data_IF_105618625911
#
_entry.id   IF_105618625911
#
_cell.length_a   1.000
_cell.length_b   1.000
_cell.length_c   1.000
_cell.angle_alpha   90.00
_cell.angle_beta   90.00
_cell.angle_gamma   90.00
#
_symmetry.space_group_name_H-M   'P 1'
#
loop_
_entity.id
_entity.type
_entity.pdbx_description
1 polymer ?
#
# COMPACT_ATOMS: atom_id res chain seq x y z
N UNK A 1 -20.74 -0.94 15.42
CA UNK A 1 -20.56 0.62 16.00
C UNK A 1 -20.64 0.67 14.14
N UNK A 2 -20.66 0.66 13.57
CA UNK A 2 -19.81 1.63 12.11
C UNK A 2 -20.63 0.76 11.26
N UNK A 3 -20.84 -1.01 10.81
CA UNK A 3 -21.22 -1.23 9.46
C UNK A 3 -22.48 -1.31 9.97
N UNK A 4 -23.41 -1.78 8.73
CA UNK A 4 -24.69 -2.50 8.67
C UNK A 4 -25.09 -4.32 9.25
N UNK A 5 -23.62 -5.06 9.72
CA UNK A 5 -23.91 -6.37 9.90
C UNK A 5 -24.45 -6.45 11.23
N UNK A 6 -25.34 -7.59 10.78
CA UNK A 6 -26.18 -8.06 12.24
C UNK A 6 -25.31 -8.60 13.30
N UNK A 7 -25.99 -8.35 14.58
CA UNK A 7 -25.01 -8.73 15.70
C UNK A 7 -24.58 -10.36 15.10
N UNK A 8 -25.21 -10.91 14.71
CA UNK A 8 -24.88 -12.48 14.22
C UNK A 8 -24.06 -12.59 13.34
N UNK A 9 -23.90 -12.26 12.67
CA UNK A 9 -23.12 -12.23 11.39
C UNK A 9 -21.54 -11.71 12.50
N UNK A 10 -21.42 -10.30 13.45
CA UNK A 10 -20.38 -10.33 13.81
C UNK A 10 -19.92 -11.10 14.78
N UNK A 11 -20.83 -12.15 15.68
CA UNK A 11 -20.56 -12.93 16.29
C UNK A 11 -19.60 -13.89 15.63
N UNK A 12 -20.55 -14.82 14.64
CA UNK A 12 -20.01 -15.88 13.39
C UNK A 12 -18.69 -15.32 13.01
N UNK A 13 -18.22 -13.83 12.85
CA UNK A 13 -16.84 -13.48 12.45
C UNK A 13 -15.62 -13.55 13.72
N UNK A 14 -16.34 -13.20 14.74
CA UNK A 14 -15.35 -13.10 16.16
C UNK A 14 -15.34 -14.36 16.19
N UNK A 15 -16.04 -15.62 16.07
CA UNK A 15 -15.73 -17.03 16.75
C UNK A 15 -14.61 -17.79 15.70
N UNK A 16 -15.16 -17.35 14.45
CA UNK A 16 -14.26 -17.80 13.22
C UNK A 16 -12.78 -16.90 13.51
N UNK A 17 -12.36 -15.96 14.20
CA UNK A 17 -11.19 -15.33 14.20
C UNK A 17 -10.39 -16.12 15.18
N UNK A 18 -11.67 -16.08 16.00
CA UNK A 18 -10.84 -17.10 17.75
C UNK A 18 -10.22 -18.36 17.65
N UNK A 19 -10.95 -19.18 16.46
CA UNK A 19 -10.84 -20.53 15.75
C UNK A 19 -9.71 -20.68 14.63
N UNK A 20 -9.15 -19.31 14.14
CA UNK A 20 -8.35 -19.54 13.17
C UNK A 20 -6.83 -19.29 13.96
N UNK A 21 -6.04 -20.33 13.07
CA UNK A 21 -4.69 -20.09 13.91
C UNK A 21 -3.86 -18.48 12.89
N UNK A 22 -4.43 -18.13 12.09
CA UNK A 22 -4.24 -17.12 11.05
C UNK A 22 -4.44 -15.66 11.33
N UNK A 23 -4.12 -14.67 10.48
CA UNK A 23 -4.64 -13.43 10.35
C UNK A 23 -6.19 -13.54 10.63
N UNK A 24 -6.45 -12.89 11.67
CA UNK A 24 -7.64 -12.47 11.95
C UNK A 24 -8.19 -11.68 10.49
N UNK A 25 -9.97 -11.55 10.04
CA UNK A 25 -10.19 -11.28 9.03
C UNK A 25 -11.41 -10.22 9.24
N UNK A 26 -11.71 -9.89 10.54
CA UNK A 26 -12.15 -8.76 11.24
C UNK A 26 -11.90 -7.42 10.69
N UNK A 27 -10.77 -6.99 10.96
CA UNK A 27 -10.09 -5.81 10.06
C UNK A 27 -10.62 -5.84 8.69
N UNK A 28 -10.45 -6.67 7.84
CA UNK A 28 -10.52 -7.04 6.28
C UNK A 28 -11.91 -6.66 5.92
N UNK A 29 -13.27 -7.16 6.93
CA UNK A 29 -13.95 -6.92 6.80
C UNK A 29 -14.53 -5.82 6.97
N UNK A 30 -14.17 -5.14 8.20
CA UNK A 30 -14.85 -4.07 8.79
C UNK A 30 -14.27 -3.13 7.42
N UNK A 31 -12.95 -3.01 7.27
CA UNK A 31 -12.78 -2.14 5.88
C UNK A 31 -13.30 -2.25 4.85
N UNK A 32 -13.41 -3.26 4.00
CA UNK A 32 -14.39 -3.34 3.24
C UNK A 32 -15.95 -2.68 3.31
N UNK A 33 -16.79 -2.81 4.67
CA UNK A 33 -17.81 -2.17 4.58
C UNK A 33 -18.04 -1.12 4.95
N UNK A 34 -17.21 -0.33 5.64
CA UNK A 34 -16.65 1.04 5.87
C UNK A 34 -16.51 2.06 4.58
N UNK A 35 -15.39 1.26 3.91
CA UNK A 35 -15.00 1.68 2.51
C UNK A 35 -16.20 1.75 1.63
N UNK A 36 -16.81 0.88 1.20
CA UNK A 36 -18.29 0.68 0.23
C UNK A 36 -19.09 1.49 0.46
N UNK A 37 -19.77 1.89 2.06
CA UNK A 37 -20.27 2.94 2.52
C UNK A 37 -20.15 4.37 2.23
N UNK A 38 -18.58 4.45 2.41
CA UNK A 38 -18.70 5.70 2.50
C UNK A 38 -18.36 6.59 0.93
N UNK A 39 -17.62 5.60 -0.20
CA UNK A 39 -17.08 6.02 -1.25
C UNK A 39 -17.76 4.62 -2.17
N UNK A 40 -18.39 4.21 -1.98
CA UNK A 40 -19.17 3.04 -2.96
C UNK A 40 -18.22 2.10 -3.74
N UNK A 41 -18.78 1.35 -4.03
CA UNK A 41 -18.00 0.04 -4.49
C UNK A 41 -17.04 0.36 -5.89
N UNK A 42 -17.00 1.45 -6.38
CA UNK A 42 -15.60 2.17 -7.21
C UNK A 42 -14.28 2.30 -6.28
N UNK A 43 -14.72 3.15 -4.99
CA UNK A 43 -13.86 3.93 -4.15
C UNK A 43 -13.57 2.25 -3.54
N UNK A 44 -14.27 1.23 -3.02
CA UNK A 44 -13.42 -0.05 -2.80
C UNK A 44 -12.48 -0.50 -3.65
N UNK A 45 -13.24 -0.37 -5.20
CA UNK A 45 -12.40 -1.40 -5.68
C UNK A 45 -11.05 -0.86 -6.25
N UNK A 46 -10.67 1.16 -5.74
CA UNK A 46 -9.87 1.62 -6.28
C UNK A 46 -9.09 1.38 -5.06
N UNK A 47 -9.33 1.42 -3.27
CA UNK A 47 -8.31 1.27 -2.25
C UNK A 47 -8.01 -0.12 -2.39
N UNK A 48 -8.61 -1.13 -2.83
CA UNK A 48 -8.17 -2.53 -2.99
C UNK A 48 -7.00 -2.93 -3.93
N UNK A 49 -7.38 -2.21 -5.19
CA UNK A 49 -6.44 -2.20 -6.17
C UNK A 49 -4.97 -1.64 -5.57
N UNK A 50 -5.00 -0.38 -5.42
CA UNK A 50 -3.89 0.51 -4.55
C UNK A 50 -3.47 -0.63 -3.53
N UNK A 51 -4.08 -1.33 -2.54
CA UNK A 51 -3.62 -1.97 -1.24
C UNK A 51 -2.36 -3.35 -2.40
N UNK A 52 -3.10 -3.78 -3.21
CA UNK A 52 -2.58 -5.07 -3.81
C UNK A 52 -1.73 -4.73 -4.44
N UNK A 53 -1.82 -3.45 -5.24
CA UNK A 53 -0.18 -3.34 -5.94
C UNK A 53 1.09 -2.50 -5.17
N UNK A 54 0.52 -2.35 -4.15
CA UNK A 54 1.85 -1.86 -3.05
C UNK A 54 2.76 -2.84 -2.62
N UNK A 55 1.70 -4.01 -2.59
CA UNK A 55 2.39 -5.21 -1.40
C UNK A 55 2.34 -6.07 -2.58
N UNK A 56 1.94 -6.10 -4.02
CA UNK A 56 2.69 -7.31 -4.40
C UNK A 56 3.91 -6.28 -5.69
N UNK A 57 3.98 -5.22 -5.93
CA UNK A 57 5.11 -4.32 -5.98
C UNK A 57 4.30 -3.89 -7.88
N UNK A 58 3.28 -4.70 -8.24
CA UNK A 58 2.73 -4.10 -9.21
C UNK A 58 2.25 -2.96 -9.69
N UNK A 59 2.88 -1.80 -9.27
CA UNK A 59 2.15 -0.36 -9.76
C UNK A 59 1.76 -0.13 -10.92
N UNK A 60 2.13 -0.72 -12.03
CA UNK A 60 2.46 -0.28 -13.24
C UNK A 60 0.31 -0.62 -13.37
N UNK A 61 0.07 -1.39 -12.62
CA UNK A 61 -1.64 -1.11 -13.24
C UNK A 61 -2.59 -0.18 -12.21
N UNK A 62 -2.02 0.73 -11.65
CA UNK A 62 -2.63 1.78 -10.92
C UNK A 62 -3.20 2.95 -12.14
N UNK A 63 -4.14 3.54 -12.30
CA UNK A 63 -4.49 4.76 -12.73
C UNK A 63 -3.85 5.65 -12.02
N UNK A 64 -3.90 7.00 -13.17
CA UNK A 64 -2.90 8.30 -12.68
C UNK A 64 -4.09 9.10 -11.56
N UNK A 65 -5.39 8.66 -11.69
CA UNK A 65 -6.16 8.68 -10.37
C UNK A 65 -5.97 8.17 -8.80
N UNK A 66 -5.75 6.82 -8.98
CA UNK A 66 -4.95 5.78 -7.96
C UNK A 66 -3.38 6.43 -7.72
N UNK A 67 -2.46 6.54 -8.40
CA UNK A 67 -1.34 7.28 -8.22
C UNK A 67 -1.54 8.74 -7.30
N UNK A 68 -2.46 9.44 -8.05
CA UNK A 68 -2.66 10.99 -7.18
C UNK A 68 -3.30 10.83 -5.67
N UNK A 69 -4.00 9.63 -5.29
CA UNK A 69 -4.07 9.09 -4.14
C UNK A 69 -3.11 8.70 -3.15
N UNK A 70 -2.33 8.03 -3.67
CA UNK A 70 -0.70 7.78 -3.14
C UNK A 70 -0.27 9.20 -2.60
N UNK A 71 0.02 9.85 -3.91
CA UNK A 71 0.07 11.54 -3.67
C UNK A 71 -0.49 12.20 -2.77
N UNK A 72 -1.62 12.07 -2.44
CA UNK A 72 -2.10 12.64 -1.32
C UNK A 72 -1.77 12.46 0.00
N UNK A 73 -1.74 11.42 0.54
CA UNK A 73 -1.85 10.61 1.44
C UNK A 73 -1.74 9.54 1.66
N UNK A 74 -1.41 8.13 0.73
CA UNK A 74 -1.35 7.08 0.80
C UNK A 74 0.39 6.86 1.36
N UNK A 75 1.55 7.28 0.50
CA UNK A 75 2.97 7.56 0.61
C UNK A 75 3.38 8.67 0.85
N UNK A 76 4.63 9.04 1.38
CA UNK A 76 5.26 9.99 1.42
C UNK A 76 5.63 10.57 -0.14
N UNK A 77 5.72 11.79 -0.57
CA UNK A 77 6.02 11.98 -1.97
C UNK A 77 6.69 13.69 -1.24
N UNK A 78 7.83 13.27 -3.08
CA UNK A 78 8.84 14.23 -2.83
C UNK A 78 8.71 14.63 -4.49
N UNK A 79 8.76 16.36 -4.62
CA UNK A 79 8.93 16.36 -5.99
C UNK A 79 10.37 16.90 -6.27
N UNK A 80 11.00 16.31 -7.58
CA UNK A 80 12.76 16.02 -7.80
C UNK A 80 12.53 16.54 -9.17
N UNK A 81 13.72 17.25 -9.42
CA UNK A 81 14.10 17.28 -10.88
C UNK A 81 15.43 16.47 -11.21
N UNK A 82 15.51 15.79 -10.17
CA UNK A 82 16.95 14.58 -10.29
C UNK A 82 16.62 13.78 -11.42
N UNK A 83 17.65 13.33 -12.32
CA UNK A 83 17.53 11.85 -12.77
C UNK A 83 18.20 10.63 -12.68
N UNK A 84 19.18 10.89 -11.32
CA UNK A 84 19.81 10.23 -10.50
C UNK A 84 19.39 9.42 -9.66
N UNK A 85 19.31 7.88 -10.05
CA UNK A 85 18.81 7.34 -8.97
C UNK A 85 19.28 7.41 -7.36
N UNK A 86 20.50 7.33 -7.52
CA UNK A 86 21.33 7.82 -5.95
C UNK A 86 21.14 9.08 -5.65
N UNK A 87 20.99 10.24 -6.51
CA UNK A 87 20.26 11.28 -5.55
C UNK A 87 18.67 11.43 -5.39
N UNK A 88 17.94 10.25 -6.08
CA UNK A 88 16.50 10.39 -5.66
C UNK A 88 16.18 10.08 -3.94
N UNK A 89 17.47 8.50 -4.22
CA UNK A 89 17.37 8.32 -2.36
C UNK A 89 17.90 9.04 -1.09
N UNK A 90 18.27 9.89 -1.72
CA UNK A 90 19.04 11.07 -0.60
C UNK A 90 17.84 12.09 -0.05
N UNK A 91 17.66 12.12 -1.58
CA UNK A 91 16.05 13.51 -1.60
C UNK A 91 15.46 13.04 -0.69
N UNK A 92 14.59 11.69 -0.96
CA UNK A 92 13.15 11.11 -0.24
C UNK A 92 13.65 10.58 0.65
N UNK A 93 15.41 10.74 1.54
CA UNK A 93 15.45 10.16 2.97
C UNK A 93 15.37 8.91 3.19
N UNK A 94 15.44 8.41 1.78
CA UNK A 94 15.33 6.63 1.65
C UNK A 94 16.99 6.14 2.11
N UNK A 95 18.01 7.02 1.78
CA UNK A 95 19.07 6.98 1.92
C UNK A 95 20.19 8.23 2.62
N UNK A 96 21.10 7.88 3.45
CA UNK A 96 21.84 9.01 4.43
C UNK A 96 23.01 9.86 3.47
N UNK A 97 23.55 8.84 2.50
CA UNK A 97 24.26 9.12 1.51
C UNK A 97 24.48 8.66 0.50
N UNK A 98 25.23 9.08 -0.69
CA UNK A 98 25.53 8.66 -1.80
C UNK A 98 25.89 6.86 -1.91
N UNK A 99 27.03 7.07 -0.35
CA UNK A 99 27.85 5.99 -0.58
C UNK A 99 26.66 4.59 0.07
N UNK A 100 25.79 5.01 1.10
CA UNK A 100 24.65 4.09 1.51
C UNK A 100 23.51 3.76 0.24
N UNK A 101 23.07 5.04 -0.54
CA UNK A 101 22.08 4.80 -1.66
C UNK A 101 22.97 3.62 -2.68
N UNK A 102 23.82 3.77 -3.18
CA UNK A 102 24.76 2.49 -3.82
C UNK A 102 24.96 1.08 -3.50
N UNK A 103 24.89 1.00 -1.79
CA UNK A 103 25.15 0.14 -1.12
C UNK A 103 24.17 -0.47 -1.04
N UNK A 104 22.58 0.00 -0.75
CA UNK A 104 21.09 -0.31 -0.93
C UNK A 104 20.99 -1.10 -2.56
N UNK A 105 21.16 -0.46 -3.64
CA UNK A 105 21.43 -0.98 -5.14
C UNK A 105 22.20 -2.11 -5.29
N UNK A 106 23.30 -2.15 -4.64
CA UNK A 106 24.14 -3.37 -4.91
C UNK A 106 23.71 -4.22 -4.23
N UNK A 107 22.80 -4.15 -2.76
CA UNK A 107 21.78 -5.43 -2.04
C UNK A 107 20.67 -5.90 -3.00
N UNK A 108 20.56 -5.09 -3.98
CA UNK A 108 18.87 -5.44 -4.21
C UNK A 108 18.02 -5.32 -3.66
N UNK A 109 17.84 -4.16 -2.98
CA UNK A 109 17.13 -4.16 -1.78
C UNK A 109 16.22 -2.57 -2.34
N UNK A 110 16.46 -1.86 -3.62
CA UNK A 110 15.64 -0.81 -4.11
C UNK A 110 15.20 -1.48 -4.87
N UNK A 111 14.27 -0.88 -5.12
CA UNK A 111 12.63 -1.49 -6.77
C UNK A 111 12.25 -0.27 -7.07
N UNK A 112 12.67 -0.04 -8.39
CA UNK A 112 11.76 0.95 -9.44
C UNK A 112 10.26 0.39 -10.32
N UNK A 113 9.13 0.95 -9.60
CA UNK A 113 8.08 0.57 -10.35
C UNK A 113 7.98 -0.73 -9.95
N UNK A 114 8.28 -1.74 -9.00
CA UNK A 114 8.30 -2.92 -8.63
C UNK A 114 9.09 -3.84 -9.24
N UNK A 115 10.12 -3.16 -10.14
CA UNK A 115 11.37 -4.09 -11.01
C UNK A 115 12.32 -3.64 -9.81
N UNK A 116 13.49 -4.67 -9.61
CA UNK A 116 14.38 -4.33 -8.77
C UNK A 116 15.56 -3.42 -9.31
N UNK A 117 16.25 -3.09 -9.04
CA UNK A 117 17.44 -1.84 -9.73
C UNK A 117 18.58 -2.50 -8.77
N UNK A 118 19.32 -3.02 -10.09
CA UNK A 118 21.04 -4.11 -9.71
C UNK A 118 21.84 -2.81 -10.80
N UNK A 119 23.14 -2.18 -10.35
CA UNK A 119 24.19 -1.40 -10.48
C UNK A 119 24.70 -2.62 -11.37
#
# INVERSE_FOLDING_TARGET
YYTFLSCEEIASIEAQDQASQGKPQAQRILAEEMTRFVHGEEGLASAERITQALFSGNVQQLSLGELKQLELDGLPSIESAQQDLVELLIESGLASSKRVAREHISNNAISVNGEKVSA
#
